data_IF_104459651068
#
_entry.id   IF_104459651068
#
_cell.length_a   1.000
_cell.length_b   1.000
_cell.length_c   1.000
_cell.angle_alpha   90.00
_cell.angle_beta   90.00
_cell.angle_gamma   90.00
#
_symmetry.space_group_name_H-M   'P 1'
#
loop_
_entity.id
_entity.type
_entity.pdbx_description
1 polymer ?
#
# COMPACT_ATOMS: atom_id res chain seq x y z
N UNK A 1 22.81 -5.64 -4.77
CA UNK A 1 21.47 -5.84 -5.27
C UNK A 1 20.02 -5.62 -4.21
N UNK A 2 19.97 -4.37 -4.43
CA UNK A 2 18.60 -3.95 -3.24
C UNK A 2 17.01 -4.32 -3.87
N UNK A 3 17.35 -4.25 -4.92
CA UNK A 3 16.26 -4.27 -5.56
C UNK A 3 15.14 -5.53 -6.01
N UNK A 4 15.54 -6.14 -5.60
CA UNK A 4 15.37 -8.11 -6.15
C UNK A 4 14.51 -8.32 -4.74
N UNK A 5 14.76 -7.83 -3.16
CA UNK A 5 13.93 -8.13 -2.50
C UNK A 5 12.84 -7.46 -2.14
N UNK A 6 12.87 -6.20 -2.76
CA UNK A 6 10.96 -5.73 -2.82
C UNK A 6 10.12 -6.19 -3.69
N UNK A 7 10.87 -6.82 -4.97
CA UNK A 7 9.91 -7.14 -5.90
C UNK A 7 9.49 -8.47 -5.44
N UNK A 8 9.90 -9.43 -4.51
CA UNK A 8 9.68 -10.42 -4.07
C UNK A 8 8.92 -10.30 -2.86
N UNK A 9 8.98 -9.64 -2.38
CA UNK A 9 8.08 -9.22 -1.15
C UNK A 9 6.62 -9.19 -1.48
N UNK A 10 6.60 -8.12 -2.83
CA UNK A 10 5.37 -7.36 -2.99
C UNK A 10 4.54 -8.37 -3.69
N UNK A 11 4.91 -9.50 -4.62
CA UNK A 11 4.74 -10.79 -4.66
C UNK A 11 4.21 -11.30 -3.88
N UNK A 12 4.49 -11.70 -2.55
CA UNK A 12 4.04 -12.17 -1.40
C UNK A 12 2.80 -11.72 -0.78
N UNK A 13 2.53 -10.23 -1.65
CA UNK A 13 1.33 -9.08 -0.38
C UNK A 13 0.43 -9.16 -1.60
N UNK A 14 0.33 -9.70 -2.30
CA UNK A 14 -0.87 -9.26 -3.88
C UNK A 14 -1.83 -9.83 -3.00
N UNK A 15 -1.96 -10.67 -2.13
CA UNK A 15 -3.41 -11.12 -0.80
C UNK A 15 -3.05 -10.15 -0.06
N UNK A 16 -2.53 -9.28 0.37
CA UNK A 16 -2.70 -8.86 1.71
C UNK A 16 -3.71 -8.35 1.66
N UNK A 17 -4.67 -8.43 2.48
CA UNK A 17 -6.27 -7.53 2.68
C UNK A 17 -5.88 -6.05 3.20
N UNK A 18 -6.61 -5.18 3.02
CA UNK A 18 -6.42 -3.78 3.03
C UNK A 18 -8.10 -3.51 3.86
N UNK A 19 -8.52 -3.48 5.07
CA UNK A 19 -9.73 -2.99 5.55
C UNK A 19 -9.88 -1.86 4.85
N UNK A 20 -11.91 -2.34 4.64
CA UNK A 20 -12.50 -0.82 3.75
C UNK A 20 -12.77 -0.14 4.70
N UNK A 21 -12.99 -0.43 5.96
CA UNK A 21 -12.64 1.23 6.82
C UNK A 21 -11.41 2.21 7.24
N UNK A 22 -10.17 1.46 6.03
CA UNK A 22 -8.82 2.33 6.65
C UNK A 22 -9.39 3.34 5.83
N UNK A 23 -8.77 4.84 7.15
CA UNK A 23 -8.21 6.26 6.83
C UNK A 23 -6.73 6.02 6.46
N UNK A 24 -6.29 6.52 5.26
CA UNK A 24 -5.25 6.65 4.68
C UNK A 24 -4.88 7.94 4.88
N UNK A 25 -5.82 8.95 5.63
CA UNK A 25 -4.95 9.87 5.90
C UNK A 25 -4.21 9.94 7.18
N UNK A 26 -4.73 8.78 8.13
CA UNK A 26 -3.87 8.29 9.47
C UNK A 26 -2.87 7.42 9.24
N UNK A 27 -2.73 7.32 8.05
CA UNK A 27 -1.18 6.43 7.43
C UNK A 27 -0.20 7.48 7.44
N UNK A 28 0.40 7.17 8.53
CA UNK A 28 1.84 8.46 8.94
C UNK A 28 3.07 7.96 7.62
N UNK A 29 3.61 9.17 6.99
CA UNK A 29 4.34 9.45 5.58
C UNK A 29 3.63 9.07 4.66
N UNK A 30 2.30 8.47 4.49
CA UNK A 30 1.83 8.32 2.94
C UNK A 30 1.62 9.62 2.32
N UNK A 31 2.28 9.64 1.12
CA UNK A 31 2.52 10.77 0.82
C UNK A 31 0.54 11.60 -0.19
N UNK A 32 0.19 12.42 -0.20
CA UNK A 32 -1.03 12.98 -0.83
C UNK A 32 -1.43 12.50 -1.68
N UNK A 33 -0.81 12.36 -2.67
CA UNK A 33 -0.96 11.65 -4.08
C UNK A 33 -1.41 10.33 -3.53
N UNK A 34 -1.00 9.74 -3.19
CA UNK A 34 -0.99 8.30 -2.01
C UNK A 34 -2.78 8.43 -1.40
N UNK A 35 -2.87 8.97 -0.30
CA UNK A 35 -3.84 9.39 0.59
C UNK A 35 -4.91 9.40 -0.45
N UNK A 36 -5.03 10.29 -1.62
CA UNK A 36 -6.25 10.83 -2.36
C UNK A 36 -6.87 10.16 -3.56
N UNK A 37 -5.62 8.64 -4.51
CA UNK A 37 -5.56 7.46 -4.55
C UNK A 37 -6.35 7.02 -4.14
N UNK A 38 -5.40 6.46 -3.04
CA UNK A 38 -5.92 5.27 -2.19
C UNK A 38 -7.22 5.51 -1.75
N UNK A 39 -7.68 6.44 -1.24
CA UNK A 39 -9.11 6.87 -0.54
C UNK A 39 -10.42 6.92 -1.54
N UNK A 40 -9.89 6.88 -2.71
CA UNK A 40 -11.10 6.91 -4.32
C UNK A 40 -11.33 6.08 -4.79
N UNK A 41 -10.22 4.94 -4.90
CA UNK A 41 -10.00 3.67 -5.34
C UNK A 41 -10.59 2.69 -4.47
N UNK A 42 -10.77 2.50 -3.14
CA UNK A 42 -10.57 1.52 -2.34
C UNK A 42 -9.71 0.40 -2.49
N UNK A 43 -8.57 0.19 -2.84
CA UNK A 43 -8.41 -1.20 -3.25
C UNK A 43 -8.40 -2.59 -1.71
N UNK A 44 -9.09 -3.41 -2.14
CA UNK A 44 -9.25 -4.49 -1.06
C UNK A 44 -7.62 -5.05 -0.93
N UNK A 45 -6.94 -4.99 -1.48
CA UNK A 45 -5.82 -5.50 -1.36
C UNK A 45 -4.46 -4.49 -2.09
N UNK A 46 -3.13 -4.50 -1.32
CA UNK A 46 -1.87 -4.36 -1.62
C UNK A 46 -1.26 -4.51 -2.78
N UNK A 47 -1.84 -5.90 -3.40
CA UNK A 47 -2.29 -6.22 -5.15
C UNK A 47 -2.60 -5.43 -6.12
N UNK A 48 -3.60 -5.01 -5.40
CA UNK A 48 -4.43 -4.00 -6.40
C UNK A 48 -4.20 -2.00 -6.33
N UNK A 49 -3.60 -2.40 -4.79
CA UNK A 49 -3.48 -0.73 -4.54
C UNK A 49 -2.06 -0.55 -5.51
N UNK A 50 -1.10 -1.65 -5.91
CA UNK A 50 0.12 -1.57 -6.29
C UNK A 50 0.20 -1.09 -7.75
N UNK A 51 -1.21 -1.29 -8.39
CA UNK A 51 -1.74 -1.22 -10.09
C UNK A 51 -2.19 -0.30 -10.31
N UNK A 52 -2.53 0.95 -9.20
CA UNK A 52 -3.25 2.21 -9.36
C UNK A 52 -1.98 3.39 -10.06
N UNK A 53 -2.29 3.71 -11.10
CA UNK A 53 -1.18 4.53 -11.53
C UNK A 53 -1.41 6.27 -10.86
N UNK A 54 0.19 6.22 -10.00
CA UNK A 54 1.00 7.52 -9.30
C UNK A 54 0.74 6.55 -8.22
N UNK A 55 0.47 5.11 -7.75
CA UNK A 55 0.78 4.83 -6.21
C UNK A 55 2.51 4.99 -6.51
N UNK A 56 3.35 5.15 -5.35
CA UNK A 56 4.76 5.13 -5.27
C UNK A 56 4.84 3.90 -4.97
N UNK A 57 6.05 3.23 -5.66
CA UNK A 57 6.81 2.13 -4.00
C UNK A 57 7.15 2.27 -3.01
N UNK A 58 7.01 3.69 -2.76
CA UNK A 58 7.30 4.47 -1.37
C UNK A 58 5.84 3.58 -0.59
N UNK A 59 4.82 4.59 -1.21
CA UNK A 59 3.73 4.68 -0.46
C UNK A 59 3.15 2.87 -0.20
N UNK A 60 3.24 1.77 -1.21
CA UNK A 60 3.42 0.58 -0.91
C UNK A 60 4.09 0.12 0.60
N UNK A 61 5.39 0.88 0.73
CA UNK A 61 5.94 -0.15 1.48
C UNK A 61 5.59 0.52 2.84
N UNK A 62 5.26 1.99 3.05
CA UNK A 62 4.70 2.77 3.82
C UNK A 62 3.25 1.74 4.59
N UNK A 63 2.23 1.75 3.47
CA UNK A 63 0.74 0.80 3.76
C UNK A 63 1.25 -0.05 4.21
N UNK A 64 2.36 -1.03 3.83
CA UNK A 64 2.58 -2.42 4.18
C UNK A 64 3.14 -2.55 5.43
N UNK A 65 3.71 -1.76 6.16
CA UNK A 65 4.37 -1.22 7.17
C UNK A 65 3.28 -1.10 8.38
N UNK A 66 2.68 -0.30 8.08
CA UNK A 66 1.00 -0.47 8.63
C UNK A 66 0.68 -0.87 9.14
N UNK A 67 -0.38 -1.60 8.36
CA UNK A 67 -1.22 -3.05 7.89
C UNK A 67 -0.08 -4.15 8.67
N UNK A 68 1.12 -4.13 9.07
CA UNK A 68 1.65 -4.71 9.74
C UNK A 68 1.50 -4.80 11.03
N UNK A 69 1.61 -3.65 11.75
CA UNK A 69 1.40 -3.16 12.55
C UNK A 69 0.06 -3.54 13.37
N UNK A 70 -1.08 -3.58 12.73
CA UNK A 70 -2.61 -3.26 13.01
C UNK A 70 -3.56 -5.11 12.57
N UNK A 71 -1.94 -6.03 12.97
CA UNK A 71 -2.92 -7.70 12.63
C UNK A 71 -2.79 -7.64 13.76
#
# INVERSE_FOLDING_TARGET
ARQRTLAERLRRLEDKRIPGDLDYAQVKNLSSEGIEKLSRVRPRTLGQAARIPGISQADLAILMVFLKGKV
#
